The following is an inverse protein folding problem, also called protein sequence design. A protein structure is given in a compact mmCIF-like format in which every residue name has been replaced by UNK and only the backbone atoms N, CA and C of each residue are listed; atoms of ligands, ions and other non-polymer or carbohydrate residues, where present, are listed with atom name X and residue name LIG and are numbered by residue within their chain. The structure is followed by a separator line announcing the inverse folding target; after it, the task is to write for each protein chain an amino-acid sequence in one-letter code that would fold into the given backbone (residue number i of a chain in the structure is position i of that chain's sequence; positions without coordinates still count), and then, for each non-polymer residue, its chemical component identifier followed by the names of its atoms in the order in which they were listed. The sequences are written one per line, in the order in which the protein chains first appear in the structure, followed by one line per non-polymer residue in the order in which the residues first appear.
data_IF_745050915916
#
_entry.id   IF_745050915916
#
_cell.length_a   1.000
_cell.length_b   1.000
_cell.length_c   1.000
_cell.angle_alpha   90.00
_cell.angle_beta   90.00
_cell.angle_gamma   90.00
#
_symmetry.space_group_name_H-M   'P 1'
#
loop_
_entity.id
_entity.type
_entity.pdbx_description
1 polymer ?
#
# COMPACT_ATOMS: atom_id res chain seq x y z
N UNK A 1 -9.13 21.17 -2.22
CA UNK A 1 -9.39 20.62 -3.85
C UNK A 1 -10.16 19.51 -3.85
N UNK A 2 -10.75 19.63 -4.82
CA UNK A 2 -11.74 18.66 -5.33
C UNK A 2 -11.85 16.97 -5.14
N UNK A 3 -12.66 16.35 -4.66
CA UNK A 3 -12.28 14.86 -4.79
C UNK A 3 -11.72 14.31 -6.01
N UNK A 4 -11.45 14.87 -7.15
CA UNK A 4 -11.03 14.23 -8.33
C UNK A 4 -9.73 14.32 -9.08
N UNK A 5 -9.16 15.30 -7.84
CA UNK A 5 -7.70 15.40 -8.66
C UNK A 5 -6.75 15.00 -7.67
N UNK A 6 -7.17 13.82 -6.89
CA UNK A 6 -6.24 13.68 -5.34
C UNK A 6 -4.98 12.41 -5.99
N UNK A 7 -3.87 13.06 -5.84
CA UNK A 7 -3.18 11.34 -6.32
C UNK A 7 -2.51 10.79 -5.35
N UNK A 8 -3.05 9.79 -5.50
CA UNK A 8 -2.45 8.21 -3.88
C UNK A 8 -1.51 7.64 -5.43
N UNK A 9 0.26 7.76 -4.65
CA UNK A 9 0.99 7.07 -4.42
C UNK A 9 1.18 5.61 -3.51
N UNK A 10 1.15 4.43 -4.30
CA UNK A 10 1.31 2.98 -3.65
C UNK A 10 2.52 2.84 -4.23
N UNK A 11 3.27 2.07 -2.82
CA UNK A 11 4.51 1.13 -2.92
C UNK A 11 4.35 0.08 -2.69
N UNK A 12 4.80 -1.17 -3.61
CA UNK A 12 4.52 -2.46 -3.30
C UNK A 12 6.09 -2.88 -2.92
N UNK A 13 6.72 -3.21 -2.02
CA UNK A 13 7.99 -3.68 -1.58
C UNK A 13 7.88 -5.26 -2.28
N UNK A 14 8.65 -5.99 -2.87
CA UNK A 14 8.77 -7.40 -3.55
C UNK A 14 10.19 -7.73 -2.68
N UNK A 15 10.32 -8.93 -2.18
CA UNK A 15 11.68 -10.12 -2.46
C UNK A 15 10.77 -11.18 -2.11
N UNK A 16 11.34 -12.37 -3.15
CA UNK A 16 11.05 -13.43 -3.32
C UNK A 16 8.73 -13.67 -2.81
N UNK A 17 8.59 -13.23 -3.46
CA UNK A 17 6.92 -13.42 -2.95
C UNK A 17 6.29 -13.34 -4.42
N UNK A 18 7.17 -14.39 -5.44
CA UNK A 18 5.91 -15.00 -6.64
C UNK A 18 4.30 -14.93 -6.27
N UNK A 19 4.38 -15.63 -5.29
CA UNK A 19 3.13 -17.09 -5.16
C UNK A 19 2.35 -15.70 -4.45
N UNK A 20 2.32 -14.70 -3.86
CA UNK A 20 1.12 -13.61 -3.61
C UNK A 20 1.46 -12.31 -4.34
N UNK A 21 2.60 -11.87 -4.99
CA UNK A 21 2.65 -10.53 -5.68
C UNK A 21 1.30 -10.50 -6.70
N UNK A 22 1.16 -11.35 -7.66
CA UNK A 22 0.35 -10.91 -8.58
C UNK A 22 -1.26 -10.42 -7.92
N UNK A 23 -1.54 -11.60 -7.19
CA UNK A 23 -2.63 -10.35 -6.33
C UNK A 23 -2.72 -9.36 -5.64
N UNK A 24 -1.57 -8.90 -4.98
CA UNK A 24 -1.24 -7.53 -4.63
C UNK A 24 -1.41 -6.42 -5.97
N UNK A 25 -0.64 -7.10 -7.15
CA UNK A 25 -0.69 -5.96 -8.09
C UNK A 25 -2.43 -6.12 -8.51
N UNK A 26 -2.98 -7.06 -8.79
CA UNK A 26 -3.90 -6.99 -9.49
C UNK A 26 -4.96 -6.21 -8.35
N UNK A 27 -4.80 -6.51 -7.53
CA UNK A 27 -5.56 -5.69 -6.13
C UNK A 27 -5.54 -3.82 -6.40
N UNK A 28 -4.21 -3.50 -6.21
CA UNK A 28 -4.32 -2.30 -7.15
C UNK A 28 -4.65 -1.54 -8.16
N UNK A 29 -4.49 -2.67 -9.08
CA UNK A 29 -4.80 -2.31 -10.44
C UNK A 29 -6.27 -1.72 -10.69
N UNK A 30 -7.12 -2.94 -9.88
CA UNK A 30 -8.63 -2.58 -9.84
C UNK A 30 -9.98 -1.81 -9.03
N UNK A 31 -8.12 -0.71 -8.43
CA UNK A 31 -9.23 -0.05 -7.26
C UNK A 31 -10.35 0.85 -8.46
N UNK A 32 -11.09 1.44 -8.01
CA UNK A 32 -12.28 2.37 -8.24
C UNK A 32 -12.21 3.69 -8.64
N UNK A 33 -10.93 3.98 -8.20
CA UNK A 33 -9.68 5.60 -8.33
C UNK A 33 -8.87 5.50 -9.24
N UNK A 34 -9.39 6.82 -10.47
CA UNK A 34 -8.38 7.26 -11.50
C UNK A 34 -7.00 7.68 -11.31
N UNK A 35 -7.00 8.07 -10.17
CA UNK A 35 -5.77 8.77 -10.11
C UNK A 35 -4.70 7.82 -9.01
N UNK A 36 -4.18 6.89 -9.16
CA UNK A 36 -3.58 6.20 -8.57
C UNK A 36 -1.80 6.30 -9.47
N UNK A 37 -0.85 6.18 -8.61
CA UNK A 37 0.60 5.68 -8.94
C UNK A 37 0.86 5.43 -8.43
N UNK A 38 1.51 3.84 -9.34
CA UNK A 38 1.75 2.87 -8.54
C UNK A 38 3.32 2.47 -9.34
N UNK A 39 3.86 1.67 -7.89
CA UNK A 39 5.32 1.93 -8.11
C UNK A 39 5.01 0.55 -7.12
N UNK A 40 6.31 -0.21 -7.66
CA UNK A 40 6.37 -1.57 -7.52
C UNK A 40 8.40 -1.77 -7.25
N UNK A 41 9.14 -1.85 -6.05
CA UNK A 41 10.72 -2.42 -5.86
C UNK A 41 10.39 -3.67 -4.96
N UNK A 42 11.27 -4.00 -6.22
CA UNK A 42 11.76 -5.10 -6.06
C UNK A 42 13.26 -6.00 -5.88
N UNK A 43 13.57 -6.28 -4.21
CA UNK A 43 14.63 -6.62 -3.91
C UNK A 43 15.66 -7.69 -4.33
N UNK A 44 15.85 -7.40 -6.05
CA UNK A 44 16.23 -8.46 -6.61
C UNK A 44 15.74 -9.85 -6.32
N UNK A 45 14.90 -10.31 -6.66
CA UNK A 45 13.95 -11.54 -6.14
C UNK A 45 14.05 -12.42 -7.80
N UNK A 46 14.06 -14.03 -7.42
CA UNK A 46 15.10 -14.87 -8.51
C UNK A 46 14.01 -16.18 -8.44
N UNK A 47 12.85 -15.44 -7.41
CA UNK A 47 11.65 -17.11 -7.76
C UNK A 47 10.26 -16.80 -8.45
N UNK A 48 10.78 -16.03 -9.38
CA UNK A 48 9.72 -15.71 -10.69
C UNK A 48 8.94 -14.34 -10.60
N UNK A 49 8.89 -13.57 -9.51
CA UNK A 49 8.74 -12.20 -8.91
C UNK A 49 9.13 -11.34 -10.23
N UNK A 50 9.98 -10.96 -10.47
CA UNK A 50 10.27 -9.99 -11.62
C UNK A 50 9.38 -10.54 -12.82
N UNK A 51 9.34 -11.60 -13.20
CA UNK A 51 8.33 -12.11 -14.62
C UNK A 51 6.51 -11.44 -14.45
N UNK A 52 6.23 -11.54 -13.15
CA UNK A 52 5.12 -11.01 -12.85
C UNK A 52 4.92 -9.59 -13.25
N UNK A 53 5.85 -8.63 -12.21
CA UNK A 53 5.91 -7.15 -12.53
C UNK A 53 6.27 -6.78 -14.43
N UNK A 54 7.27 -7.70 -14.96
CA UNK A 54 6.99 -7.31 -16.11
C UNK A 54 5.61 -7.14 -16.64
N UNK A 55 5.15 -8.88 -16.49
CA UNK A 55 3.29 -8.59 -17.13
C UNK A 55 3.06 -7.60 -16.98
N UNK A 56 3.28 -7.21 -15.71
CA UNK A 56 2.45 -5.51 -15.43
C UNK A 56 2.95 -4.54 -15.50
N UNK A 57 4.04 -4.30 -16.43
CA UNK A 57 4.88 -2.96 -16.75
C UNK A 57 4.15 -1.85 -17.06
N UNK A 58 3.35 -1.91 -18.11
CA UNK A 58 2.49 -1.11 -18.77
C UNK A 58 1.55 -0.16 -17.96
N UNK A 59 1.17 -1.10 -17.26
CA UNK A 59 0.08 -0.47 -15.86
C UNK A 59 1.05 0.11 -14.76
N UNK A 60 2.16 -0.24 -14.68
CA UNK A 60 3.17 0.44 -13.36
C UNK A 60 3.55 1.76 -13.99
N UNK A 61 3.69 2.73 -12.75
CA UNK A 61 3.91 4.03 -12.62
C UNK A 61 5.85 4.03 -13.04
N UNK A 62 6.19 3.14 -12.21
CA UNK A 62 7.74 2.91 -12.34
C UNK A 62 7.85 1.92 -11.10
N UNK A 63 8.86 1.08 -11.97
CA UNK A 63 9.50 -0.29 -11.05
C UNK A 63 11.27 -0.43 -11.21
N UNK A 64 11.23 -1.29 -10.06
CA UNK A 64 13.03 -1.74 -10.09
C UNK A 64 12.81 -3.00 -9.80
N UNK A 65 14.05 -3.82 -10.06
CA UNK A 65 14.36 -4.94 -9.40
C UNK A 65 15.97 -5.35 -9.37
N UNK A 66 16.45 -4.49 -8.20
CA UNK A 66 17.77 -4.62 -7.91
C UNK A 66 18.04 -5.11 -6.27
N UNK A 67 19.37 -5.36 -6.10
CA UNK A 67 19.47 -5.82 -4.42
C UNK A 67 19.27 -4.56 -3.64
N UNK A 68 18.89 -4.99 -2.39
CA UNK A 68 18.69 -3.71 -1.22
C UNK A 68 19.11 -4.05 0.24
N UNK A 69 18.64 -2.92 0.88
CA UNK A 69 19.06 -3.97 2.00
C UNK A 69 17.85 -3.75 3.13
N UNK A 70 16.84 -4.51 2.00
CA UNK A 70 15.32 -5.26 2.81
C UNK A 70 14.42 -4.06 2.63
N UNK A 71 13.44 -4.30 3.02
CA UNK A 71 12.07 -4.17 2.83
C UNK A 71 11.54 -2.05 3.49
N UNK A 72 12.31 -1.70 4.33
CA UNK A 72 12.83 -0.32 4.77
C UNK A 72 13.19 0.45 3.76
N UNK A 73 14.47 -0.39 3.32
CA UNK A 73 15.02 0.37 1.92
C UNK A 73 14.70 0.38 0.50
N UNK A 74 13.38 -0.46 0.21
CA UNK A 74 12.59 -0.71 -0.66
C UNK A 74 11.56 0.40 -0.50
N UNK A 75 10.82 0.42 0.66
CA UNK A 75 9.97 1.63 0.60
C UNK A 75 10.49 2.99 0.37
N UNK A 76 12.15 3.52 1.20
CA UNK A 76 12.49 4.86 1.06
C UNK A 76 12.71 4.56 -0.80
N UNK A 77 13.14 4.07 -1.41
CA UNK A 77 13.03 3.81 -2.53
C UNK A 77 11.35 4.13 -3.27
N UNK A 78 10.69 3.44 -3.31
CA UNK A 78 9.83 3.83 -3.61
C UNK A 78 9.03 5.25 -3.11
N UNK A 79 9.22 5.59 -2.39
CA UNK A 79 8.65 7.04 -1.81
C UNK A 79 9.65 7.64 -1.89
N UNK A 80 10.97 7.35 -2.67
CA UNK A 80 11.52 8.68 -3.53
C UNK A 80 11.49 8.94 -4.99
N UNK A 81 10.42 8.20 -4.92
CA UNK A 81 10.04 8.48 -6.56
C UNK A 81 8.25 9.13 -6.58
N UNK A 82 7.52 8.50 -5.50
CA UNK A 82 6.17 8.99 -5.20
C UNK A 82 6.03 10.37 -5.50
N UNK A 83 4.93 10.58 -6.01
CA UNK A 83 4.12 12.54 -6.49
C UNK A 83 3.35 12.90 -6.13
N UNK A 84 2.44 11.55 -5.41
CA UNK A 84 1.31 11.84 -4.68
C UNK A 84 1.10 12.76 -3.19
N UNK A 85 -0.35 13.20 -3.52
CA UNK A 85 -0.48 14.25 -2.16
C UNK A 85 -0.98 13.28 -1.67
N UNK A 86 -1.46 11.99 -1.57
CA UNK A 86 -1.42 10.73 -0.75
C UNK A 86 -0.58 9.78 -1.16
N UNK A 87 -0.35 9.24 0.00
CA UNK A 87 0.67 7.88 0.30
C UNK A 87 0.88 6.81 0.89
N UNK A 88 0.71 5.69 -0.09
CA UNK A 88 0.47 4.09 1.11
C UNK A 88 1.05 3.41 0.84
N UNK A 89 1.26 1.89 1.60
CA UNK A 89 2.29 1.25 0.76
C UNK A 89 1.22 -0.19 0.61
N UNK A 90 1.47 -1.42 0.22
CA UNK A 90 0.90 -2.30 0.11
C UNK A 90 1.78 -3.94 0.22
N UNK A 91 2.04 -4.70 1.44
CA UNK A 91 3.05 -5.62 1.08
C UNK A 91 2.85 -6.39 -0.40
N UNK A 92 4.21 -7.16 -0.57
CA UNK A 92 3.32 -8.00 -1.73
C UNK A 92 2.66 -8.95 -1.09
N UNK A 93 2.17 -9.45 0.14
CA UNK A 93 1.45 -10.49 -0.06
C UNK A 93 0.23 -10.30 0.85
N UNK A 94 0.11 -9.03 1.06
CA UNK A 94 -1.51 -8.11 1.53
C UNK A 94 -2.73 -7.94 0.07
N UNK A 95 -3.65 -7.91 0.39
CA UNK A 95 -4.31 -6.96 -1.04
C UNK A 95 -5.14 -6.32 -0.66
N UNK A 96 -5.86 -4.93 -1.54
CA UNK A 96 -6.88 -4.46 -1.30
C UNK A 96 -8.04 -4.91 -1.70
N UNK A 97 -9.19 -4.91 -0.66
CA UNK A 97 -10.80 -4.87 -0.80
C UNK A 97 -11.18 -3.70 -2.06
N UNK A 98 -12.04 -4.45 -3.17
CA UNK A 98 -12.56 -2.76 -4.09
C UNK A 98 -13.02 -1.71 -3.07
N UNK A 99 -12.87 -0.18 -3.98
CA UNK A 99 -13.22 0.66 -3.00
C UNK A 99 -12.26 1.46 -1.88
N UNK A 100 -10.79 0.40 -1.23
CA UNK A 100 -10.15 1.11 -0.12
C UNK A 100 -9.64 2.35 -0.75
N UNK A 101 -9.07 2.73 -1.39
CA UNK A 101 -8.29 4.07 -2.27
C UNK A 101 -9.57 5.17 -1.99
N UNK A 102 -10.82 4.69 -2.83
CA UNK A 102 -11.51 5.65 -2.54
C UNK A 102 -12.05 6.12 -1.43
N UNK A 103 -12.41 5.15 -0.97
CA UNK A 103 -12.88 5.35 0.33
C UNK A 103 -11.26 6.26 1.50
N UNK A 104 -10.30 5.97 1.74
CA UNK A 104 -9.74 6.56 1.97
C UNK A 104 -9.12 8.03 1.35
N UNK A 105 -9.59 8.32 0.34
CA UNK A 105 -9.28 9.70 -0.52
C UNK A 105 -10.51 10.94 0.06
N UNK A 106 -11.81 9.77 0.08
CA UNK A 106 -12.83 10.59 0.44
C UNK A 106 -12.77 11.42 1.42
N UNK A 107 -12.34 10.17 2.28
CA UNK A 107 -12.11 10.43 3.69
C UNK A 107 -10.71 12.05 4.27
N UNK A 108 -10.11 11.68 3.73
CA UNK A 108 -9.01 12.62 3.92
C UNK A 108 -9.04 14.17 3.43
N UNK A 109 -9.83 13.90 1.83
CA UNK A 109 -10.12 15.37 1.47
C UNK A 109 -11.15 15.83 2.33
N UNK A 110 -12.52 15.16 2.40
CA UNK A 110 -13.28 15.27 3.84
C UNK A 110 -12.78 16.18 5.20
N UNK A 111 -11.67 15.90 5.38
CA UNK A 111 -11.25 16.01 7.05
C UNK A 111 -9.48 16.67 6.68
N UNK A 112 -9.59 18.00 5.87
CA UNK A 112 -7.97 18.50 6.16
C UNK A 112 -6.99 18.50 7.62
N UNK A 113 -7.91 18.56 8.56
CA UNK A 113 -6.65 18.40 9.71
C UNK A 113 -6.42 16.87 10.55
N UNK A 114 -7.22 15.79 9.33
CA UNK A 114 -6.27 14.48 9.39
C UNK A 114 -5.00 14.32 8.57
N UNK A 115 -3.86 13.64 9.17
CA UNK A 115 -2.67 13.75 8.32
C UNK A 115 -2.57 11.74 8.07
N UNK A 116 -3.51 10.72 8.49
CA UNK A 116 -4.05 10.03 7.98
C UNK A 116 -4.55 9.02 8.70
N UNK A 117 -5.22 7.57 7.89
CA UNK A 117 -6.40 7.31 7.97
C UNK A 117 -6.33 5.97 8.07
N UNK A 118 -6.77 5.02 8.56
CA UNK A 118 -6.89 3.23 8.30
C UNK A 118 -8.27 3.15 8.72
N UNK A 119 -8.33 1.45 8.52
CA UNK A 119 -9.56 0.78 7.98
C UNK A 119 -9.33 -0.50 8.90
N UNK A 120 -10.33 -1.49 8.96
CA UNK A 120 -10.41 -2.62 9.68
C UNK A 120 -9.30 -3.84 8.34
N UNK A 121 -8.75 -4.64 8.67
CA UNK A 121 -8.56 -5.35 7.70
C UNK A 121 -8.94 -7.12 8.30
N UNK A 122 -8.54 -7.99 7.62
CA UNK A 122 -8.65 -9.37 7.34
C UNK A 122 -7.19 -9.87 7.56
N UNK A 123 -7.49 -11.24 8.10
CA UNK A 123 -6.14 -12.32 8.55
C UNK A 123 -6.89 -13.05 7.31
N UNK A 124 -5.79 -13.21 6.23
CA UNK A 124 -6.34 -14.45 5.66
C UNK A 124 -4.72 -15.90 5.30
N UNK A 125 -5.64 -16.67 5.07
CA UNK A 125 -4.60 -17.82 4.34
C UNK A 125 -3.98 -17.44 3.17
N UNK A 126 -2.94 -18.41 3.40
CA UNK A 126 -2.20 -18.53 1.52
C UNK A 126 -3.01 -18.68 0.43
N UNK A 127 -4.15 -19.18 0.46
CA UNK A 127 -5.22 -19.37 -0.32
C UNK A 127 -6.59 -18.05 -0.22
N UNK A 128 -6.21 -17.08 0.38
CA UNK A 128 -6.69 -15.83 0.17
C UNK A 128 -8.22 -16.37 1.46
N UNK A 129 -8.64 -17.10 2.16
CA UNK A 129 -9.59 -17.37 2.81
C UNK A 129 -9.19 -16.50 4.04
N UNK A 130 -10.59 -15.92 4.25
CA UNK A 130 -10.65 -14.73 5.83
C UNK A 130 -10.19 -16.03 6.77
N UNK A 131 -9.83 -15.71 8.02
CA UNK A 131 -9.04 -16.52 8.71
C UNK A 131 -9.51 -15.44 10.42
N UNK A 132 -9.57 -14.20 10.15
CA UNK A 132 -9.82 -13.95 10.94
C UNK A 132 -9.98 -12.28 10.95
N UNK A 133 -10.33 -10.90 11.88
CA UNK A 133 -10.19 -9.26 11.67
C UNK A 133 -9.36 -8.81 13.03
N UNK A 134 -8.60 -8.62 12.13
CA UNK A 134 -7.88 -7.06 12.84
C UNK A 134 -8.51 -5.52 12.40
N UNK A 135 -9.63 -5.34 14.08
CA UNK A 135 -10.22 -4.38 14.15
C UNK A 135 -9.45 -3.38 14.49
N UNK A 136 -9.48 -2.38 13.73
CA UNK A 136 -8.66 -0.75 13.71
C UNK A 136 -9.01 -0.38 14.98
N UNK A 137 -8.53 0.55 15.82
CA UNK A 137 -9.16 1.40 17.03
C UNK A 137 -8.53 2.80 16.89
N UNK A 138 -9.14 3.71 17.21
CA UNK A 138 -8.36 5.07 17.38
C UNK A 138 -7.50 4.91 18.25
N UNK A 139 -6.30 5.42 18.00
CA UNK A 139 -5.27 5.37 18.65
C UNK A 139 -4.59 6.81 19.34
N UNK A 140 -3.69 6.76 20.21
CA UNK A 140 -3.30 8.28 20.62
C UNK A 140 -1.39 8.23 20.85
N UNK A 141 -0.90 8.96 21.18
CA UNK A 141 0.61 8.41 21.87
C UNK A 141 0.35 7.93 22.65
N UNK A 142 0.09 8.12 23.88
CA UNK A 142 -0.51 6.95 25.00
C UNK A 142 -0.26 5.80 24.94
N UNK A 143 -1.40 5.35 24.18
CA UNK A 143 -2.14 4.17 23.46
C UNK A 143 -0.47 3.55 22.52
N UNK A 144 0.05 4.39 21.74
CA UNK A 144 1.55 3.88 20.97
C UNK A 144 2.49 3.62 22.05
N UNK A 145 2.61 4.04 23.25
CA UNK A 145 3.95 3.99 23.72
C UNK A 145 3.46 2.78 24.77
N UNK A 146 2.52 2.39 25.01
CA UNK A 146 2.01 1.21 25.92
C UNK A 146 2.00 0.08 25.15
N UNK A 147 2.21 0.41 24.03
CA UNK A 147 2.54 -1.14 22.89
C UNK A 147 0.76 -1.44 22.17
N UNK A 148 0.05 -0.57 22.74
CA UNK A 148 -1.57 -0.75 22.11
C UNK A 148 -1.48 -0.09 20.81
N UNK A 149 -1.14 -0.92 19.74
CA UNK A 149 -0.99 -0.21 18.28
C UNK A 149 -2.07 -1.37 17.52
N UNK A 150 -3.48 -0.46 17.34
CA UNK A 150 -4.46 -0.70 16.33
C UNK A 150 -4.52 -0.20 15.33
N UNK A 151 -3.40 -0.37 14.46
CA UNK A 151 -3.05 0.52 13.00
C UNK A 151 -2.87 -0.51 12.21
N UNK A 152 -3.95 -1.08 11.02
CA UNK A 152 -3.24 -2.40 10.29
C UNK A 152 -2.71 -1.62 9.32
N UNK A 153 -1.47 -2.34 8.86
CA UNK A 153 -0.73 -1.38 8.11
C UNK A 153 -0.97 -1.14 6.41
N UNK A 154 -1.52 -2.29 6.13
CA UNK A 154 -2.06 -2.73 4.84
C UNK A 154 -3.37 -1.67 4.34
N UNK A 155 -4.21 -0.70 5.19
CA UNK A 155 -4.91 -0.43 5.31
C UNK A 155 -4.78 0.90 5.43
N UNK A 156 -3.29 1.75 6.10
CA UNK A 156 -3.09 3.04 6.04
C UNK A 156 -3.23 3.94 5.17
N UNK A 157 -3.34 4.75 4.80
CA UNK A 157 -3.39 6.11 3.86
C UNK A 157 -2.51 7.05 4.43
N UNK A 158 -1.85 7.95 4.34
CA UNK A 158 -1.65 9.36 4.82
C UNK A 158 -0.99 10.92 4.09
N UNK A 159 -1.25 11.77 4.17
CA UNK A 159 -0.77 13.16 3.66
C UNK A 159 0.56 12.82 3.40
N UNK A 160 1.25 13.20 1.85
CA UNK A 160 2.68 13.15 2.03
C UNK A 160 3.47 14.31 2.61
N UNK A 161 2.95 15.37 2.98
CA UNK A 161 3.37 16.34 4.28
C UNK A 161 3.57 15.86 5.46
N UNK A 162 3.83 14.95 5.67
CA UNK A 162 3.75 13.94 6.87
C UNK A 162 4.59 13.02 7.01
N UNK A 163 5.21 12.90 5.92
CA UNK A 163 6.26 11.46 5.33
C UNK A 163 8.36 12.24 5.30
#
# INVERSE_FOLDING_TARGET
MADGDTLVSIITPSFNQAQYLERAVQSVLAQDYPHIEYIVVDGGSTDGSVEIIRDYEAQLTWWTSEPDDGHADALNKGFARASGDLLAWLNSDDYYYPGAVREAVAFLTGHPDVGMVYGDADYIDPQGRVIGRFPAAQTDLRRMMRGYVHIPQATTFFRSDIW
#
